data_IF_434577397515
#
_entry.id   IF_434577397515
#
_cell.length_a   1.000
_cell.length_b   1.000
_cell.length_c   1.000
_cell.angle_alpha   90.00
_cell.angle_beta   90.00
_cell.angle_gamma   90.00
#
_symmetry.space_group_name_H-M   'P 1'
#
loop_
_entity.id
_entity.type
_entity.pdbx_description
1 polymer ?
#
# COMPACT_ATOMS: atom_id res chain seq x y z
N UNK A 1 -29.07 3.76 0.44
CA UNK A 1 -28.14 5.32 -0.30
C UNK A 1 -27.26 4.52 -1.32
N UNK A 2 -26.41 5.49 -1.95
CA UNK A 2 -25.68 4.85 -3.17
C UNK A 2 -24.61 5.64 -3.31
N UNK A 3 -23.16 5.06 -2.88
CA UNK A 3 -22.20 5.84 -3.02
C UNK A 3 -21.17 5.54 -4.67
N UNK A 4 -20.40 6.69 -4.60
CA UNK A 4 -19.42 6.86 -5.73
C UNK A 4 -18.35 7.00 -5.00
N UNK A 5 -17.09 5.72 -5.08
CA UNK A 5 -15.74 6.60 -4.61
C UNK A 5 -14.81 6.65 -5.81
N UNK A 6 -14.72 8.00 -5.84
CA UNK A 6 -13.01 7.59 -7.72
C UNK A 6 -12.09 7.75 -6.49
N UNK A 7 -11.23 6.77 -7.16
CA UNK A 7 -10.21 6.84 -5.79
C UNK A 7 -8.91 6.53 -6.91
N UNK A 8 -7.80 7.98 -7.72
CA UNK A 8 -7.83 6.87 -9.04
C UNK A 8 -5.77 7.28 -8.44
N UNK A 9 -5.38 7.34 -7.74
CA UNK A 9 -3.92 7.88 -7.31
C UNK A 9 -2.93 6.29 -7.65
N UNK A 10 -2.67 6.13 -6.87
CA UNK A 10 -1.41 4.93 -6.40
C UNK A 10 -1.98 3.57 -5.08
N UNK A 11 -1.12 2.66 -5.35
CA UNK A 11 -1.87 1.59 -4.37
C UNK A 11 -1.50 2.34 -3.06
N UNK A 12 -1.08 2.84 -2.39
CA UNK A 12 -1.21 3.43 -0.76
C UNK A 12 -2.61 4.35 -0.77
N UNK A 13 -2.57 4.94 -1.64
CA UNK A 13 -3.81 6.04 -1.53
C UNK A 13 -5.01 5.02 -1.53
N UNK A 14 -5.10 4.17 -2.44
CA UNK A 14 -6.57 2.98 -2.57
C UNK A 14 -6.43 2.58 -0.52
N UNK A 15 -5.24 1.94 -0.46
CA UNK A 15 -5.97 0.88 0.18
C UNK A 15 -5.59 1.90 1.76
N UNK A 16 -5.24 3.23 2.07
CA UNK A 16 -5.94 4.44 3.18
C UNK A 16 -6.82 4.37 3.11
N UNK A 17 -7.74 4.41 2.11
CA UNK A 17 -9.18 4.60 1.68
C UNK A 17 -9.87 3.39 2.35
N UNK A 18 -9.82 2.50 2.45
CA UNK A 18 -10.12 0.70 2.91
C UNK A 18 -11.11 0.84 3.95
N UNK A 19 -10.36 1.87 5.32
CA UNK A 19 -11.36 1.88 6.32
C UNK A 19 -12.42 3.02 6.32
N UNK A 20 -12.46 3.93 5.49
CA UNK A 20 -13.59 4.63 5.33
C UNK A 20 -14.65 3.71 4.71
N UNK A 21 -14.23 2.37 3.60
CA UNK A 21 -14.95 2.02 2.99
C UNK A 21 -15.81 0.75 3.89
N UNK A 22 -15.00 0.34 4.81
CA UNK A 22 -15.79 -0.18 5.74
C UNK A 22 -16.25 0.50 6.44
N UNK A 23 -16.14 1.62 6.81
CA UNK A 23 -17.05 2.68 8.02
C UNK A 23 -18.52 2.75 7.63
N UNK A 24 -18.04 3.00 6.35
CA UNK A 24 -19.37 3.50 5.05
C UNK A 24 -20.58 1.99 5.20
N UNK A 25 -20.04 0.93 4.89
CA UNK A 25 -20.47 -0.29 4.81
C UNK A 25 -21.35 -0.78 6.63
N UNK A 26 -20.88 -0.26 7.52
CA UNK A 26 -20.89 -1.28 8.53
C UNK A 26 -21.44 0.17 9.28
N UNK A 27 -21.38 1.18 9.14
CA UNK A 27 -22.39 2.45 9.86
C UNK A 27 -23.28 2.89 9.48
N UNK A 28 -23.48 3.25 7.98
CA UNK A 28 -24.28 3.82 7.08
C UNK A 28 -25.09 2.51 6.73
N UNK A 29 -26.92 3.07 6.26
CA UNK A 29 -27.58 2.47 5.74
C UNK A 29 -27.21 2.90 4.05
N UNK A 30 -26.09 1.79 3.46
CA UNK A 30 -25.76 1.99 1.90
C UNK A 30 -25.88 0.62 1.26
N UNK A 31 -26.71 0.84 0.14
CA UNK A 31 -27.46 -0.15 -0.49
C UNK A 31 -26.13 -0.49 -1.59
N UNK A 32 -25.70 0.54 -1.93
CA UNK A 32 -24.59 0.22 -3.09
C UNK A 32 -23.51 1.32 -2.71
N UNK A 33 -22.35 0.38 -2.78
CA UNK A 33 -20.76 1.31 -2.81
C UNK A 33 -19.78 0.71 -3.98
N UNK A 34 -19.69 1.71 -4.85
CA UNK A 34 -18.78 1.57 -5.91
C UNK A 34 -17.55 2.39 -6.34
N UNK A 35 -16.82 1.32 -6.69
CA UNK A 35 -15.69 2.21 -6.78
C UNK A 35 -15.11 2.22 -8.15
N UNK A 36 -14.52 3.80 -8.46
CA UNK A 36 -13.89 3.82 -9.50
C UNK A 36 -11.96 4.13 -9.37
N UNK A 37 -11.43 2.89 -9.83
CA UNK A 37 -10.01 2.73 -9.80
C UNK A 37 -8.85 3.15 -11.43
N UNK A 38 -7.95 3.09 -10.86
CA UNK A 38 -7.05 2.78 -12.17
C UNK A 38 -6.70 1.24 -12.60
N UNK A 39 -6.54 1.18 -13.18
CA UNK A 39 -5.82 -0.68 -13.97
C UNK A 39 -4.94 -0.84 -13.04
N UNK A 40 -3.65 -0.30 -12.42
CA UNK A 40 -2.99 -0.77 -12.05
C UNK A 40 -3.05 -0.86 -10.74
N UNK A 41 -3.99 -0.17 -9.91
CA UNK A 41 -4.18 -0.38 -8.45
C UNK A 41 -5.21 -1.26 -8.72
N UNK A 42 -6.50 -1.74 -9.58
CA UNK A 42 -7.41 -2.12 -9.07
C UNK A 42 -7.44 -3.86 -8.59
N UNK A 43 -6.11 -4.83 -8.72
CA UNK A 43 -6.21 -6.06 -8.28
C UNK A 43 -6.11 -5.81 -6.68
N UNK A 44 -4.91 -4.81 -5.95
CA UNK A 44 -5.64 -4.79 -5.11
C UNK A 44 -6.60 -4.92 -3.88
N UNK A 45 -7.92 -4.46 -4.67
CA UNK A 45 -9.30 -4.93 -4.37
C UNK A 45 -10.60 -5.78 -5.20
N UNK A 46 -9.42 -6.58 -5.54
CA UNK A 46 -10.73 -7.04 -7.00
C UNK A 46 -10.91 -8.33 -5.59
N UNK A 47 -12.30 -8.29 -5.87
CA UNK A 47 -13.22 -8.95 -4.81
C UNK A 47 -13.15 -8.75 -3.73
N UNK A 48 -13.09 -7.44 -3.07
CA UNK A 48 -13.38 -7.04 -1.74
C UNK A 48 -15.19 -7.07 -1.84
N UNK A 49 -15.23 -7.44 -1.09
CA UNK A 49 -16.85 -7.69 -0.45
C UNK A 49 -17.34 -5.90 0.24
N UNK A 50 -16.77 -5.16 0.30
CA UNK A 50 -17.37 -3.73 0.30
C UNK A 50 -17.49 -3.18 -0.44
N UNK A 51 -17.44 -3.33 -1.54
CA UNK A 51 -17.23 -2.78 -2.91
C UNK A 51 -18.46 -3.89 -4.01
N UNK A 52 -19.32 -3.03 -4.18
CA UNK A 52 -20.52 -4.14 -5.16
C UNK A 52 -20.32 -3.85 -6.56
N UNK A 53 -19.66 -2.69 -7.14
CA UNK A 53 -18.86 -2.52 -8.46
C UNK A 53 -17.57 -2.03 -8.37
N UNK A 54 -16.10 -2.51 -8.90
CA UNK A 54 -15.45 -1.89 -9.77
C UNK A 54 -15.03 -1.88 -10.88
N UNK A 55 -15.49 0.05 -11.10
CA UNK A 55 -15.06 0.08 -12.32
C UNK A 55 -13.45 0.51 -12.63
N UNK A 56 -12.96 -0.09 -13.32
CA UNK A 56 -11.30 -0.17 -14.07
C UNK A 56 -11.52 1.37 -15.08
N UNK A 57 -10.43 2.19 -14.42
CA UNK A 57 -9.83 3.41 -15.74
C UNK A 57 -8.65 3.30 -16.29
N UNK A 58 -8.38 3.45 -17.33
CA UNK A 58 -7.00 2.98 -17.96
C UNK A 58 -6.45 4.62 -18.35
N UNK A 59 -5.27 4.95 -17.82
CA UNK A 59 -4.51 6.28 -17.67
C UNK A 59 -3.90 5.58 -19.37
N UNK A 60 -3.73 7.09 -19.88
CA UNK A 60 -3.08 7.10 -21.26
C UNK A 60 -1.53 7.69 -20.84
N UNK A 61 -0.71 5.87 -20.90
CA UNK A 61 0.28 6.31 -20.65
C UNK A 61 1.08 5.48 -22.22
N UNK A 62 1.71 6.46 -22.51
CA UNK A 62 3.09 6.15 -23.57
C UNK A 62 2.75 5.51 -24.79
N UNK A 63 2.32 5.87 -25.91
CA UNK A 63 2.79 5.58 -27.16
C UNK A 63 1.59 4.39 -27.48
N UNK A 64 1.41 3.42 -26.81
CA UNK A 64 0.90 2.07 -27.23
C UNK A 64 -1.24 1.69 -27.32
N UNK A 65 -1.39 3.00 -26.76
CA UNK A 65 -3.26 2.71 -26.86
C UNK A 65 -3.78 3.76 -27.53
N UNK A 66 -4.53 3.41 -28.23
CA UNK A 66 -4.92 4.51 -29.21
C UNK A 66 -5.86 5.18 -28.55
N UNK A 67 -5.94 6.44 -28.78
CA UNK A 67 -6.75 7.78 -28.71
C UNK A 67 -8.12 6.90 -28.76
N UNK A 68 -8.45 6.39 -29.95
CA UNK A 68 -10.27 6.48 -29.75
C UNK A 68 -10.68 5.58 -28.59
N UNK A 69 -9.51 4.29 -28.73
CA UNK A 69 -9.64 3.50 -27.97
C UNK A 69 -10.30 3.66 -26.22
N UNK A 70 -8.75 5.00 -25.59
CA UNK A 70 -8.75 5.67 -24.34
C UNK A 70 -10.38 6.52 -24.70
N UNK A 71 -10.81 6.95 -24.97
CA UNK A 71 -11.93 8.05 -25.34
C UNK A 71 -13.31 7.02 -25.19
N UNK A 72 -13.40 6.26 -26.04
CA UNK A 72 -14.48 5.01 -25.96
C UNK A 72 -14.55 4.14 -24.72
N UNK A 73 -13.28 4.37 -23.86
CA UNK A 73 -13.50 3.64 -22.68
C UNK A 73 -14.11 4.36 -21.12
N UNK A 74 -13.54 6.09 -21.70
CA UNK A 74 -14.37 6.43 -21.01
C UNK A 74 -15.65 7.04 -20.98
N UNK A 75 -15.76 6.91 -22.27
CA UNK A 75 -17.66 7.03 -22.58
C UNK A 75 -18.58 6.36 -22.10
N UNK A 76 -17.63 4.89 -22.12
CA UNK A 76 -18.31 3.49 -21.24
C UNK A 76 -18.25 3.80 -20.24
N UNK A 77 -17.17 4.05 -19.37
CA UNK A 77 -17.39 4.81 -18.03
C UNK A 77 -18.25 5.42 -17.51
N UNK A 78 -18.47 6.65 -18.27
CA UNK A 78 -19.73 7.28 -17.88
C UNK A 78 -21.00 6.85 -18.18
N UNK A 79 -21.29 6.01 -18.92
CA UNK A 79 -22.33 5.44 -19.17
C UNK A 79 -22.87 4.83 -18.24
N UNK A 80 -22.09 3.77 -17.61
CA UNK A 80 -22.13 2.87 -16.66
C UNK A 80 -22.73 3.22 -15.50
N UNK A 81 -21.58 4.60 -15.44
CA UNK A 81 -22.23 4.68 -13.70
C UNK A 81 -23.27 6.04 -14.22
N UNK A 82 -23.66 6.52 -14.97
CA UNK A 82 -25.09 6.76 -14.97
C UNK A 82 -26.30 6.33 -15.41
N UNK A 83 -25.96 4.99 -15.11
CA UNK A 83 -27.24 3.91 -15.05
C UNK A 83 -27.49 3.69 -13.71
N UNK A 84 -26.87 4.19 -12.50
CA UNK A 84 -27.14 4.39 -11.27
C UNK A 84 -27.08 5.77 -10.89
N UNK A 85 -28.18 6.38 -9.73
CA UNK A 85 -28.18 7.30 -9.21
C UNK A 85 -27.48 7.31 -7.92
N UNK A 86 -26.59 8.11 -7.95
CA UNK A 86 -25.31 7.96 -6.58
C UNK A 86 -26.06 9.07 -5.59
N UNK A 87 -26.20 9.31 -4.21
CA UNK A 87 -26.38 10.26 -3.30
C UNK A 87 -25.26 10.99 -3.39
N UNK A 88 -24.06 10.38 -2.80
CA UNK A 88 -22.46 10.68 -2.81
C UNK A 88 -21.90 10.39 -3.54
N UNK A 89 -20.64 11.18 -4.36
CA UNK A 89 -19.73 11.14 -4.72
C UNK A 89 -18.91 11.67 -3.87
N UNK A 90 -17.42 11.07 -3.40
CA UNK A 90 -16.23 10.75 -3.00
C UNK A 90 -15.38 11.09 -3.71
N UNK A 91 -14.68 11.99 -4.42
CA UNK A 91 -14.00 12.51 -5.37
C UNK A 91 -12.74 12.94 -4.64
N UNK A 92 -11.47 12.67 -4.76
CA UNK A 92 -9.94 12.57 -3.53
C UNK A 92 -9.26 13.53 -4.45
N UNK A 93 -9.28 13.88 -5.55
CA UNK A 93 -8.37 14.70 -6.39
C UNK A 93 -8.98 15.37 -7.65
N UNK A 94 -8.47 16.47 -8.28
CA UNK A 94 -8.90 17.26 -9.44
C UNK A 94 -9.56 16.39 -10.58
N UNK A 95 -8.70 15.58 -10.67
CA UNK A 95 -9.60 14.42 -12.09
C UNK A 95 -10.42 13.85 -11.53
N UNK A 96 -10.33 13.28 -10.41
CA UNK A 96 -11.90 12.41 -9.90
C UNK A 96 -12.82 13.88 -9.91
N UNK A 97 -12.78 15.12 -9.88
CA UNK A 97 -14.10 16.00 -9.54
C UNK A 97 -14.26 16.39 -10.75
N UNK A 98 -13.21 16.42 -11.95
CA UNK A 98 -13.45 16.56 -13.49
C UNK A 98 -14.82 15.38 -13.40
N UNK A 99 -14.50 14.10 -13.27
CA UNK A 99 -15.25 13.07 -14.27
C UNK A 99 -17.13 13.16 -13.52
N UNK A 100 -16.92 13.90 -12.09
CA UNK A 100 -18.38 13.90 -11.33
C UNK A 100 -19.32 15.11 -12.38
N UNK A 101 -18.47 15.93 -13.13
CA UNK A 101 -19.67 16.81 -14.29
C UNK A 101 -20.04 16.27 -15.24
N UNK A 102 -19.83 14.70 -15.37
CA UNK A 102 -20.50 14.32 -16.53
C UNK A 102 -21.58 13.14 -15.66
N UNK A 103 -21.86 13.30 -14.47
CA UNK A 103 -22.20 12.17 -14.00
C UNK A 103 -24.02 12.91 -13.52
N UNK A 104 -25.22 11.99 -13.15
CA UNK A 104 -26.19 13.11 -13.03
C UNK A 104 -25.80 14.35 -11.17
N UNK A 105 -26.84 14.89 -11.24
CA UNK A 105 -26.34 15.99 -10.50
C UNK A 105 -26.59 15.25 -8.73
N UNK A 106 -25.35 15.30 -7.94
CA UNK A 106 -25.81 14.64 -6.86
C UNK A 106 -24.63 15.51 -5.77
N UNK A 107 -24.13 15.11 -4.70
CA UNK A 107 -23.48 15.98 -3.60
C UNK A 107 -22.47 15.23 -3.69
N UNK A 108 -21.20 15.51 -3.88
CA UNK A 108 -20.16 15.51 -4.16
C UNK A 108 -18.68 15.90 -2.94
N UNK A 109 -18.18 14.96 -2.13
CA UNK A 109 -17.26 15.47 -1.20
C UNK A 109 -15.92 15.11 -1.84
N UNK A 110 -14.91 16.20 -0.95
CA UNK A 110 -14.16 16.35 -1.22
C UNK A 110 -12.93 16.29 -0.22
N UNK A 111 -11.69 16.01 -0.05
CA UNK A 111 -10.96 15.86 1.49
C UNK A 111 -10.63 17.54 1.38
N UNK A 112 -10.38 18.06 2.28
CA UNK A 112 -10.68 19.52 2.77
C UNK A 112 -8.90 19.23 2.45
N UNK A 113 -7.91 20.47 2.21
CA UNK A 113 -6.52 20.17 2.28
C UNK A 113 -6.14 20.92 3.34
N UNK A 114 -5.75 19.89 4.26
CA UNK A 114 -4.62 20.30 5.35
C UNK A 114 -3.90 19.13 4.93
N UNK A 115 -2.10 19.64 4.65
CA UNK A 115 -1.49 18.74 4.42
C UNK A 115 -0.46 18.97 5.63
N UNK A 116 -1.01 19.15 6.74
CA UNK A 116 0.49 19.67 7.65
C UNK A 116 0.34 18.67 8.89
N UNK A 117 -0.73 17.59 8.80
CA UNK A 117 -1.27 16.95 10.47
C UNK A 117 -1.91 15.66 10.46
N UNK A 118 -2.44 15.27 9.24
CA UNK A 118 -3.21 14.31 8.83
C UNK A 118 -2.90 13.50 8.21
N UNK A 119 -2.59 11.45 8.37
CA UNK A 119 -2.62 10.85 7.80
C UNK A 119 -3.55 10.36 6.26
N UNK A 120 -3.24 9.94 5.26
CA UNK A 120 -4.36 9.73 4.47
C UNK A 120 -5.02 8.79 4.62
N UNK A 121 -5.20 7.99 5.91
CA UNK A 121 -6.28 7.65 6.32
C UNK A 121 -7.10 8.35 6.86
N UNK A 122 -6.89 9.38 7.98
CA UNK A 122 -7.82 10.04 8.76
C UNK A 122 -8.33 11.14 7.58
N UNK A 123 -7.50 11.83 6.95
CA UNK A 123 -7.96 12.25 5.45
C UNK A 123 -9.24 11.72 4.66
N UNK A 124 -8.86 10.54 4.65
CA UNK A 124 -10.31 9.84 3.90
C UNK A 124 -11.76 9.31 4.55
N UNK A 125 -11.19 9.19 6.04
CA UNK A 125 -11.96 9.14 7.07
C UNK A 125 -12.66 10.41 7.37
N UNK A 126 -12.59 11.59 7.05
CA UNK A 126 -13.15 12.85 7.68
C UNK A 126 -14.52 13.13 6.35
N UNK A 127 -13.98 12.50 4.89
CA UNK A 127 -15.02 12.48 4.37
C UNK A 127 -16.42 11.81 5.02
N UNK A 128 -16.20 10.21 5.70
CA UNK A 128 -17.12 9.68 5.98
C UNK A 128 -17.72 10.49 6.86
N UNK A 129 -17.34 11.12 7.83
CA UNK A 129 -17.45 11.96 8.99
C UNK A 129 -19.03 12.64 8.90
N UNK A 130 -18.56 13.70 7.67
CA UNK A 130 -19.38 14.66 6.60
C UNK A 130 -20.75 13.77 6.28
N UNK A 131 -20.37 13.04 6.59
CA UNK A 131 -21.88 11.77 5.86
C UNK A 131 -22.13 11.33 7.57
N UNK A 132 -21.89 11.01 8.34
CA UNK A 132 -22.11 10.52 9.67
C UNK A 132 -21.52 9.39 10.23
N UNK A 133 -20.31 8.79 10.07
CA UNK A 133 -19.31 8.04 10.18
C UNK A 133 -18.92 8.62 11.43
N UNK A 134 -18.89 7.88 12.98
CA UNK A 134 -18.35 7.71 13.94
C UNK A 134 -16.97 7.01 14.31
N UNK A 135 -16.73 7.61 15.40
CA UNK A 135 -15.38 7.29 15.98
C UNK A 135 -14.14 7.22 15.21
N UNK A 136 -12.84 6.37 15.15
CA UNK A 136 -11.89 6.48 14.23
C UNK A 136 -11.94 5.60 13.06
N UNK A 137 -11.16 5.78 12.22
CA UNK A 137 -10.91 5.04 11.11
C UNK A 137 -10.17 3.31 11.98
N UNK A 138 -11.08 2.68 11.42
CA UNK A 138 -10.69 1.20 11.65
C UNK A 138 -8.69 0.76 10.88
N UNK A 139 -8.40 -0.60 10.77
CA UNK A 139 -7.18 -0.88 10.30
C UNK A 139 -7.45 -1.00 8.16
N UNK A 140 -5.96 -1.11 7.50
CA UNK A 140 -6.32 -0.79 6.38
C UNK A 140 -6.94 -2.42 6.19
N UNK A 141 -7.58 -3.35 4.84
CA UNK A 141 -8.40 -3.92 4.79
C UNK A 141 -7.81 -4.14 3.08
N UNK A 142 -7.61 -5.89 3.29
CA UNK A 142 -7.48 -6.44 1.67
C UNK A 142 -9.16 -7.14 1.51
N UNK A 143 -9.12 -7.73 0.42
CA UNK A 143 -9.77 -8.77 0.25
C UNK A 143 -9.78 -10.23 0.46
N UNK A 144 -10.80 -10.90 1.33
CA UNK A 144 -10.70 -12.08 2.20
C UNK A 144 -9.90 -13.56 1.63
N UNK A 145 -9.73 -13.51 -0.18
CA UNK A 145 -9.37 -14.23 -0.40
C UNK A 145 -7.73 -14.04 -0.42
N UNK A 146 -7.21 -12.91 -0.47
CA UNK A 146 -5.82 -12.53 -0.45
C UNK A 146 -5.45 -12.67 1.06
N UNK A 147 -6.50 -12.74 2.21
CA UNK A 147 -6.12 -12.80 3.69
C UNK A 147 -6.49 -13.46 4.31
N UNK A 148 -5.53 -14.70 4.95
CA UNK A 148 -5.68 -15.41 6.09
C UNK A 148 -5.76 -15.05 7.61
N UNK A 149 -6.89 -14.24 7.94
CA UNK A 149 -6.64 -14.22 9.63
C UNK A 149 -5.96 -14.92 10.18
N UNK A 150 -5.74 -16.14 10.56
CA UNK A 150 -5.01 -17.62 11.08
C UNK A 150 -4.05 -17.43 10.71
N UNK A 151 -3.46 -16.54 9.56
CA UNK A 151 -2.34 -16.44 9.19
C UNK A 151 -0.96 -15.36 10.37
N UNK A 152 -2.15 -15.40 11.61
CA UNK A 152 -1.41 -14.64 12.57
C UNK A 152 0.15 -14.44 12.61
N UNK A 153 0.78 -13.24 13.28
CA UNK A 153 2.38 -13.39 13.22
C UNK A 153 2.85 -14.84 14.05
N UNK A 154 2.67 -16.13 13.48
CA UNK A 154 3.24 -16.74 13.82
C UNK A 154 4.38 -17.06 13.81
N UNK A 155 5.16 -16.18 13.33
CA UNK A 155 6.50 -16.76 13.27
C UNK A 155 7.36 -15.26 12.36
N UNK A 156 7.60 -14.62 13.60
CA UNK A 156 8.27 -12.94 13.81
C UNK A 156 9.73 -13.30 13.00
N UNK A 157 10.32 -14.39 13.30
CA UNK A 157 11.65 -15.03 12.81
C UNK A 157 12.07 -14.93 11.38
N UNK A 158 10.74 -15.12 10.68
CA UNK A 158 11.03 -14.49 9.31
C UNK A 158 10.98 -12.82 8.85
N UNK A 159 11.94 -12.60 7.96
CA UNK A 159 11.73 -11.07 8.24
C UNK A 159 11.98 -11.05 6.62
N UNK A 160 10.32 -10.44 5.81
CA UNK A 160 10.09 -9.63 4.80
C UNK A 160 11.11 -8.63 4.29
N UNK A 161 12.25 -8.49 3.14
CA UNK A 161 12.75 -7.49 2.85
C UNK A 161 12.27 -6.68 1.32
N UNK A 162 11.60 -6.02 1.11
CA UNK A 162 11.22 -5.52 -0.06
C UNK A 162 12.29 -4.00 -0.88
N UNK A 163 12.80 -4.39 -1.46
CA UNK A 163 14.19 -3.74 -2.35
C UNK A 163 13.53 -3.41 -3.29
N UNK A 164 12.78 -2.93 -3.72
CA UNK A 164 12.17 -2.02 -4.64
C UNK A 164 11.49 -0.61 -4.53
N UNK A 165 11.70 0.22 -5.02
CA UNK A 165 11.58 1.57 -4.65
C UNK A 165 11.11 2.47 -5.65
N UNK A 166 10.44 3.08 -6.60
CA UNK A 166 9.99 3.94 -7.28
C UNK A 166 11.22 5.23 -7.40
N UNK A 167 11.40 5.59 -6.61
CA UNK A 167 11.57 7.24 -6.21
C UNK A 167 13.19 6.60 -5.30
N UNK A 168 14.35 7.49 -6.16
CA UNK A 168 15.52 7.09 -5.83
C UNK A 168 15.73 7.16 -4.59
N UNK A 169 15.61 8.20 -4.23
CA UNK A 169 15.75 8.85 -2.55
C UNK A 169 15.02 7.69 -1.84
N UNK A 170 14.12 6.78 -2.06
CA UNK A 170 13.77 5.48 -1.45
C UNK A 170 14.00 4.45 -1.68
N UNK A 171 15.23 4.52 -2.39
CA UNK A 171 16.16 2.87 -2.74
C UNK A 171 17.08 2.77 -1.84
N UNK A 172 17.05 2.17 -1.06
CA UNK A 172 18.14 1.70 0.17
C UNK A 172 19.49 0.90 -0.69
N UNK A 173 19.91 1.06 -0.35
CA UNK A 173 21.65 0.24 -1.05
C UNK A 173 21.36 -0.65 -0.90
N UNK A 174 21.57 -1.49 -1.75
CA UNK A 174 21.95 -3.00 -1.75
C UNK A 174 23.02 -3.92 -1.11
N UNK A 175 24.27 -2.86 -0.60
CA UNK A 175 25.95 -3.34 -0.09
C UNK A 175 25.06 -3.16 1.71
N UNK A 176 24.02 -1.97 1.88
CA UNK A 176 23.55 -1.75 2.95
C UNK A 176 22.28 -3.05 3.40
N UNK A 177 21.66 -3.43 2.87
CA UNK A 177 20.22 -4.38 2.91
C UNK A 177 21.61 -5.92 3.04
N UNK A 178 22.14 -5.92 2.41
CA UNK A 178 23.43 -7.32 2.51
C UNK A 178 24.04 -6.97 4.01
N UNK A 179 24.33 -5.81 4.57
CA UNK A 179 25.12 -5.88 5.84
C UNK A 179 23.80 -6.13 6.83
N UNK A 180 22.75 -5.68 6.37
CA UNK A 180 22.09 -5.59 7.41
C UNK A 180 21.44 -7.26 7.91
N UNK A 181 21.33 -7.66 6.73
CA UNK A 181 21.07 -8.90 6.55
C UNK A 181 22.12 -10.02 7.76
N UNK A 182 23.16 -10.01 7.24
CA UNK A 182 24.01 -10.62 8.13
C UNK A 182 24.24 -10.37 8.82
N UNK A 183 24.14 -9.23 9.60
CA UNK A 183 24.24 -8.43 11.21
C UNK A 183 23.01 -9.36 11.73
N UNK A 184 21.85 -9.68 11.24
CA UNK A 184 20.89 -9.99 11.96
C UNK A 184 20.98 -11.47 11.71
N UNK A 185 21.33 -12.36 10.63
CA UNK A 185 21.76 -13.50 10.85
C UNK A 185 22.84 -13.78 11.73
N UNK A 186 23.66 -13.09 12.05
CA UNK A 186 25.23 -13.15 13.45
C UNK A 186 24.53 -13.15 14.88
N UNK A 187 23.53 -12.24 14.86
CA UNK A 187 22.86 -12.08 15.79
C UNK A 187 22.07 -13.39 16.56
N UNK A 188 21.28 -13.92 15.31
CA UNK A 188 20.33 -14.84 15.53
C UNK A 188 19.91 -15.83 14.15
N UNK A 189 20.69 -17.01 14.37
CA UNK A 189 20.90 -17.98 13.07
C UNK A 189 19.82 -18.80 12.89
N UNK A 190 18.76 -18.41 13.59
CA UNK A 190 17.36 -18.67 13.29
C UNK A 190 16.42 -18.03 12.41
N UNK A 191 16.74 -16.76 12.27
CA UNK A 191 16.31 -16.10 11.77
C UNK A 191 16.03 -16.10 9.86
N UNK A 192 15.10 -16.24 8.96
CA UNK A 192 14.60 -16.31 8.11
C UNK A 192 14.49 -15.22 7.14
N UNK A 193 15.03 -15.14 5.84
CA UNK A 193 14.73 -13.73 5.44
C UNK A 193 14.13 -13.96 3.91
N UNK A 194 13.11 -13.42 3.44
CA UNK A 194 12.14 -13.30 1.97
C UNK A 194 13.02 -11.99 1.45
N UNK A 195 12.96 -12.27 0.72
CA UNK A 195 13.53 -10.67 -0.44
C UNK A 195 12.86 -10.70 -1.54
N UNK A 196 12.26 -9.32 -1.25
CA UNK A 196 11.16 -9.11 -3.02
C UNK A 196 11.66 -7.98 -3.55
N UNK A 197 11.34 -8.42 -4.80
CA UNK A 197 11.69 -7.21 -5.85
C UNK A 197 10.41 -7.23 -7.28
N UNK A 198 10.57 -6.28 -7.78
CA UNK A 198 9.60 -5.91 -9.05
C UNK A 198 10.27 -6.23 -10.41
N UNK A 199 10.17 -7.39 -10.39
CA UNK A 199 11.22 -7.87 -11.87
C UNK A 199 11.03 -6.86 -13.13
N UNK A 200 12.17 -6.76 -14.02
CA UNK A 200 12.14 -6.11 -14.97
C UNK A 200 13.34 -5.51 -15.26
N UNK A 201 13.96 -4.81 -16.06
CA UNK A 201 15.09 -3.94 -16.66
C UNK A 201 14.76 -2.60 -15.91
N UNK A 202 15.95 -2.11 -15.36
CA UNK A 202 16.20 -0.84 -14.72
C UNK A 202 15.62 0.37 -15.99
N UNK A 203 15.62 0.23 -16.78
CA UNK A 203 15.81 1.11 -17.94
C UNK A 203 14.08 1.21 -18.77
N UNK A 204 13.61 0.19 -18.19
CA UNK A 204 11.71 0.45 -18.53
C UNK A 204 11.14 1.70 -17.74
N UNK A 205 10.85 2.08 -18.58
CA UNK A 205 10.36 3.91 -18.34
C UNK A 205 8.69 3.88 -17.62
N UNK A 206 7.97 2.70 -17.80
CA UNK A 206 6.69 2.39 -17.32
C UNK A 206 7.21 2.23 -15.73
N UNK A 207 8.02 1.21 -15.72
CA UNK A 207 8.14 0.38 -14.21
C UNK A 207 9.56 0.03 -14.12
N UNK A 208 10.47 0.94 -13.57
CA UNK A 208 11.62 0.30 -13.67
C UNK A 208 11.91 -1.30 -12.64
N UNK A 209 12.56 -2.10 -13.44
CA UNK A 209 12.56 -3.20 -12.05
C UNK A 209 13.64 -3.08 -11.56
N UNK A 210 14.28 -4.26 -10.69
CA UNK A 210 15.28 -4.47 -10.01
C UNK A 210 15.87 -5.50 -10.22
N UNK A 211 15.84 -6.08 -11.28
CA UNK A 211 16.41 -7.66 -11.33
C UNK A 211 17.89 -7.52 -11.52
N UNK A 212 19.02 -6.76 -11.57
CA UNK A 212 20.12 -6.21 -11.18
C UNK A 212 20.62 -6.43 -9.58
N UNK A 213 20.02 -5.76 -9.37
CA UNK A 213 19.87 -5.27 -7.41
C UNK A 213 19.16 -6.89 -7.16
N UNK A 214 18.50 -7.65 -7.49
CA UNK A 214 18.61 -8.94 -6.52
C UNK A 214 19.50 -9.83 -7.25
N UNK A 215 19.88 -9.69 -8.75
CA UNK A 215 20.70 -10.47 -8.97
C UNK A 215 22.60 -10.26 -7.69
N UNK A 216 22.62 -8.95 -7.97
CA UNK A 216 23.78 -8.37 -6.85
C UNK A 216 23.63 -9.12 -5.46
N UNK A 217 22.64 -8.85 -4.77
CA UNK A 217 22.07 -9.55 -3.68
C UNK A 217 22.36 -10.82 -3.43
N UNK A 218 21.65 -11.64 -4.47
CA UNK A 218 21.74 -12.95 -4.13
C UNK A 218 23.29 -13.81 -4.47
N UNK A 219 23.74 -12.68 -5.53
CA UNK A 219 25.42 -13.21 -5.42
C UNK A 219 26.03 -12.88 -4.39
N UNK A 220 25.89 -12.02 -3.15
CA UNK A 220 26.53 -11.63 -1.99
C UNK A 220 26.05 -12.79 -0.76
N UNK A 221 24.93 -13.04 -0.92
CA UNK A 221 24.30 -13.57 0.36
C UNK A 221 23.81 -14.97 0.05
N UNK A 222 24.55 -15.73 -1.10
CA UNK A 222 24.38 -17.28 -1.54
C UNK A 222 24.39 -18.05 -0.05
N UNK A 223 25.19 -17.64 0.44
CA UNK A 223 24.94 -18.87 1.67
C UNK A 223 24.29 -19.12 3.14
N UNK A 224 23.29 -17.64 2.83
CA UNK A 224 22.58 -17.60 4.20
C UNK A 224 21.03 -18.21 3.85
N UNK A 225 20.37 -18.44 4.77
CA UNK A 225 18.68 -19.24 4.81
C UNK A 225 17.68 -18.12 4.23
N UNK A 226 18.13 -17.65 2.93
CA UNK A 226 17.66 -16.36 1.82
C UNK A 226 16.67 -17.25 1.03
N UNK A 227 15.04 -16.77 1.20
CA UNK A 227 14.26 -16.92 -0.30
C UNK A 227 14.06 -15.74 -1.26
N UNK A 228 14.63 -15.78 -2.16
CA UNK A 228 14.63 -14.87 -3.15
C UNK A 228 13.04 -14.92 -4.32
N UNK A 229 12.12 -13.87 -4.16
CA UNK A 229 10.58 -13.95 -4.65
C UNK A 229 10.56 -12.92 -5.43
N UNK A 230 10.95 -13.01 -6.39
CA UNK A 230 10.49 -12.04 -7.73
C UNK A 230 8.68 -12.22 -7.44
N UNK A 231 8.08 -10.55 -7.76
CA UNK A 231 7.38 -10.11 -7.25
C UNK A 231 6.46 -9.19 -9.03
N UNK A 232 5.66 -10.54 -9.86
CA UNK A 232 5.56 -9.25 -11.07
C UNK A 232 4.44 -8.89 -10.92
N UNK A 233 3.34 -9.56 -10.24
CA UNK A 233 2.08 -8.82 -10.10
C UNK A 233 1.72 -8.25 -8.41
N UNK A 234 0.84 -7.80 -8.26
CA UNK A 234 0.63 -7.28 -7.02
C UNK A 234 -0.32 -8.41 -5.97
N UNK A 235 -0.67 -9.02 -6.63
CA UNK A 235 -0.95 -10.54 -6.21
C UNK A 235 0.06 -11.18 -5.59
N UNK A 236 0.80 -11.91 -6.25
CA UNK A 236 2.20 -12.36 -6.19
C UNK A 236 3.18 -11.93 -5.13
N UNK A 237 3.41 -10.76 -4.58
CA UNK A 237 3.57 -9.77 -3.49
C UNK A 237 2.67 -9.75 -2.32
N UNK A 238 1.12 -9.83 -2.28
CA UNK A 238 0.79 -9.65 -1.68
C UNK A 238 0.65 -11.01 -0.73
N UNK A 239 0.64 -12.25 -1.81
CA UNK A 239 1.01 -13.53 -0.97
C UNK A 239 2.46 -14.17 -0.25
N UNK A 240 3.39 -12.75 -0.96
CA UNK A 240 4.82 -13.07 -0.69
C UNK A 240 4.94 -12.23 0.75
N UNK A 241 4.13 -10.99 0.76
CA UNK A 241 4.15 -10.42 2.57
C UNK A 241 3.38 -11.39 3.07
N UNK A 242 2.19 -12.14 3.15
CA UNK A 242 1.74 -12.52 4.53
C UNK A 242 2.45 -13.66 5.34
N UNK A 243 3.28 -14.10 4.31
CA UNK A 243 4.25 -15.33 4.96
C UNK A 243 5.17 -14.71 5.72
N UNK A 244 5.62 -13.57 5.81
CA UNK A 244 6.87 -12.80 6.67
C UNK A 244 5.77 -12.45 7.69
N UNK A 245 6.58 -12.60 9.25
CA UNK A 245 6.24 -11.80 10.09
C UNK A 245 6.65 -10.45 11.10
N UNK A 246 7.53 -10.53 10.38
CA UNK A 246 7.90 -8.20 10.35
C UNK A 246 8.31 -7.95 8.74
N UNK A 247 8.45 -7.02 8.19
CA UNK A 247 8.74 -6.10 6.97
C UNK A 247 9.80 -5.09 8.00
N UNK A 248 10.53 -4.96 6.41
CA UNK A 248 11.59 -4.04 6.39
C UNK A 248 11.41 -3.61 4.98
N UNK A 249 11.41 -2.07 4.72
CA UNK A 249 10.75 -1.94 3.78
C UNK A 249 10.71 0.27 3.94
N UNK A 250 11.23 0.44 2.31
CA UNK A 250 10.88 1.83 2.12
C UNK A 250 9.58 2.27 2.05
N UNK A 251 9.10 3.51 2.07
CA UNK A 251 7.97 4.33 1.97
C UNK A 251 7.43 3.91 0.56
N UNK A 252 6.36 3.28 0.31
CA UNK A 252 5.55 2.89 -0.46
C UNK A 252 4.51 2.16 -0.86
N UNK A 253 3.84 1.49 -1.89
CA UNK A 253 2.98 0.86 -1.94
C UNK A 253 2.70 -0.27 -0.84
N UNK A 254 3.89 -0.94 -1.35
CA UNK A 254 4.29 -2.21 -0.80
C UNK A 254 4.17 -2.34 0.99
N UNK A 255 4.64 -1.11 1.55
CA UNK A 255 4.52 -0.77 3.11
C UNK A 255 3.01 -1.18 3.51
N UNK A 256 2.32 -0.09 2.42
CA UNK A 256 0.88 -0.33 2.84
C UNK A 256 -0.24 -1.58 2.21
N UNK A 257 0.89 -2.22 1.49
CA UNK A 257 0.32 -3.96 1.47
C UNK A 257 0.66 -4.58 2.47
N UNK A 258 1.97 -4.64 3.32
CA UNK A 258 1.79 -5.15 4.38
C UNK A 258 1.29 -4.67 5.89
N UNK A 259 1.00 -3.72 5.49
CA UNK A 259 0.20 -3.14 6.50
C UNK A 259 -1.66 -3.41 6.51
N UNK A 260 -1.88 -3.78 5.51
CA UNK A 260 -3.45 -4.37 5.39
C UNK A 260 -3.19 -6.19 5.45
N UNK A 261 -2.47 -6.58 5.65
CA UNK A 261 -1.84 -7.79 5.83
C UNK A 261 -1.82 -7.93 7.40
N UNK A 262 -1.90 -7.00 8.25
CA UNK A 262 -1.50 -6.88 9.57
C UNK A 262 0.03 -7.38 9.75
N UNK A 263 1.13 -7.10 9.42
CA UNK A 263 2.59 -7.17 9.37
C UNK A 263 3.33 -6.05 10.30
N UNK A 264 3.86 -6.24 10.87
CA UNK A 264 4.76 -5.11 11.84
C UNK A 264 5.79 -4.43 10.67
N UNK A 265 6.25 -3.14 10.64
CA UNK A 265 6.89 -2.79 9.69
C UNK A 265 7.81 -1.58 10.72
N UNK A 266 9.25 -2.07 10.27
CA UNK A 266 10.06 -1.09 10.01
C UNK A 266 10.29 -0.15 8.28
N UNK A 267 9.71 1.23 8.48
CA UNK A 267 9.69 1.90 7.42
C UNK A 267 10.63 2.58 7.49
N UNK A 268 11.57 2.71 6.10
CA UNK A 268 12.40 3.74 6.31
C UNK A 268 12.18 5.04 4.86
N UNK A 269 12.18 6.25 5.32
CA UNK A 269 11.30 7.62 4.98
C UNK A 269 12.65 8.37 4.47
N UNK A 270 12.34 8.68 3.69
CA UNK A 270 13.88 9.53 2.59
C UNK A 270 12.96 11.36 2.72
N UNK A 271 12.69 11.65 1.53
CA UNK A 271 12.05 12.93 1.59
C UNK A 271 10.78 13.08 2.01
N UNK A 272 10.15 11.87 2.04
CA UNK A 272 8.57 11.58 1.59
C UNK A 272 7.66 12.08 3.47
N UNK A 273 6.33 12.77 3.20
CA UNK A 273 6.34 12.88 4.80
C UNK A 273 5.89 11.64 5.67
N UNK A 274 6.84 11.09 6.26
CA UNK A 274 6.47 10.11 7.51
C UNK A 274 5.41 10.23 7.93
N UNK A 275 4.37 11.41 8.61
CA UNK A 275 3.55 11.61 9.35
C UNK A 275 1.65 11.27 8.45
N UNK A 276 2.13 11.62 7.14
CA UNK A 276 1.15 11.01 5.95
C UNK A 276 0.96 9.81 5.78
N UNK A 277 1.84 9.15 5.83
CA UNK A 277 2.20 7.88 4.96
C UNK A 277 2.53 6.64 5.43
N UNK A 278 2.78 6.96 7.22
CA UNK A 278 3.24 5.96 8.10
C UNK A 278 2.16 4.95 7.86
N UNK A 279 2.77 3.54 8.18
CA UNK A 279 2.11 2.45 8.52
C UNK A 279 0.76 2.38 9.36
N UNK A 280 -0.64 2.38 8.87
CA UNK A 280 -1.58 2.55 9.45
C UNK A 280 -2.53 1.26 10.02
N UNK A 281 -2.79 0.84 11.32
CA UNK A 281 -3.29 -0.11 11.92
C UNK A 281 -2.55 -1.29 12.03
N UNK A 282 -1.03 -1.06 12.63
CA UNK A 282 0.02 -1.73 12.71
C UNK A 282 1.07 -1.73 13.24
N UNK A 283 1.56 -2.07 14.32
CA UNK A 283 2.70 -1.56 15.06
C UNK A 283 3.69 -1.55 14.37
N UNK A 284 4.78 -0.23 14.05
CA UNK A 284 5.75 0.12 13.27
C UNK A 284 6.45 0.96 13.76
N UNK A 285 8.24 0.97 13.26
CA UNK A 285 9.25 2.20 13.57
C UNK A 285 9.07 2.62 12.13
N UNK A 286 9.55 3.99 12.32
CA UNK A 286 9.87 4.93 11.53
C UNK A 286 11.45 5.31 11.18
N UNK A 287 12.08 4.93 10.26
CA UNK A 287 13.39 5.72 10.05
C UNK A 287 12.94 6.65 9.59
N UNK A 288 13.18 7.74 9.64
CA UNK A 288 13.24 8.94 8.67
C UNK A 288 14.60 9.49 8.57
N UNK A 289 14.72 9.23 7.29
CA UNK A 289 16.34 9.74 7.05
C UNK A 289 16.41 11.62 7.80
N UNK A 290 17.37 12.16 7.91
CA UNK A 290 17.96 13.95 8.48
C UNK A 290 18.28 14.49 6.54
N UNK A 291 18.81 13.36 5.50
CA UNK A 291 19.07 14.01 4.67
C UNK A 291 17.95 14.36 3.65
N UNK A 292 17.20 13.17 4.03
CA UNK A 292 15.44 12.94 3.13
C UNK A 292 16.05 12.32 2.21
N UNK A 293 17.24 10.93 2.40
CA UNK A 293 17.78 9.80 1.23
C UNK A 293 18.17 8.72 2.57
N UNK A 294 17.00 7.52 1.99
CA UNK A 294 16.95 6.76 2.62
C UNK A 294 18.30 6.20 2.94
N UNK A 295 19.71 6.13 1.91
CA UNK A 295 20.77 5.62 1.70
C UNK A 295 21.93 5.80 3.24
N UNK A 296 21.49 7.08 3.65
CA UNK A 296 21.67 7.52 5.36
C UNK A 296 21.30 7.02 6.15
N UNK A 297 20.52 6.14 6.03
CA UNK A 297 19.88 5.34 7.32
C UNK A 297 20.74 4.37 7.06
N UNK A 298 21.37 4.41 8.68
CA UNK A 298 22.39 3.20 9.06
C UNK A 298 21.87 1.77 9.36
N UNK A 299 22.62 0.54 8.84
CA UNK A 299 21.86 -0.49 8.93
C UNK A 299 21.79 -1.15 10.47
N UNK A 300 22.44 -0.58 11.45
CA UNK A 300 22.93 -0.66 12.95
C UNK A 300 21.57 -0.16 13.52
N UNK A 301 20.90 1.06 13.05
CA UNK A 301 19.79 1.73 13.93
C UNK A 301 18.54 0.96 13.18
N UNK A 302 18.39 0.35 11.92
CA UNK A 302 17.16 -0.54 11.62
C UNK A 302 17.68 -1.80 12.37
N UNK A 303 18.63 -2.43 13.10
CA UNK A 303 18.77 -3.46 13.29
C UNK A 303 18.06 -3.09 15.00
N UNK A 304 18.28 -1.93 15.19
CA UNK A 304 17.99 -1.81 16.83
C UNK A 304 15.77 -1.42 16.70
N UNK A 305 15.92 -0.48 15.88
CA UNK A 305 14.80 -0.49 15.94
C UNK A 305 13.56 -2.12 15.52
N UNK A 306 14.34 -2.82 14.98
CA UNK A 306 13.50 -4.06 14.61
C UNK A 306 13.32 -4.72 15.67
N UNK A 307 14.41 -4.73 16.44
CA UNK A 307 14.71 -5.53 17.77
C UNK A 307 13.53 -4.94 18.92
N UNK A 308 13.42 -3.29 19.09
CA UNK A 308 12.39 -2.93 19.62
C UNK A 308 10.92 -3.04 19.61
N UNK A 309 10.67 -3.24 18.31
CA UNK A 309 9.40 -3.43 17.65
C UNK A 309 9.16 -4.39 18.26
N UNK A 310 10.03 -6.16 18.03
CA UNK A 310 9.88 -6.80 18.44
C UNK A 310 9.48 -7.48 19.59
N UNK A 311 10.64 -7.03 20.39
CA UNK A 311 10.18 -7.28 22.03
C UNK A 311 8.77 -6.14 22.42
N UNK A 312 8.57 -5.45 21.53
CA UNK A 312 7.18 -4.61 22.15
C UNK A 312 5.84 -5.78 21.98
N UNK A 313 6.08 -5.98 20.73
CA UNK A 313 4.93 -7.19 20.47
C UNK A 313 4.57 -8.65 21.35
N UNK A 314 6.11 -8.97 21.58
CA UNK A 314 6.29 -10.15 22.36
C UNK A 314 5.52 -9.57 23.63
N UNK A 315 5.59 -8.51 24.44
CA UNK A 315 5.50 -8.23 26.25
C UNK A 315 3.68 -8.16 25.61
N UNK A 316 2.91 -7.47 24.86
CA UNK A 316 1.94 -7.00 24.96
C UNK A 316 0.75 -8.68 24.37
N UNK A 317 1.61 -9.70 23.79
CA UNK A 317 1.04 -11.04 23.98
C UNK A 317 1.04 -11.58 25.43
N UNK A 318 1.83 -11.94 26.32
CA UNK A 318 2.08 -11.95 27.61
C UNK A 318 0.91 -11.49 28.62
N UNK A 319 0.28 -9.91 28.15
CA UNK A 319 -0.35 -9.45 29.04
C UNK A 319 -1.82 -9.53 28.76
N UNK A 320 -1.92 -10.67 27.80
CA UNK A 320 -3.93 -10.70 27.26
C UNK A 320 -3.41 -12.54 27.66
#
# INVERSE_FOLDING_TARGET
>A
MNILIIRRDNIGDLLCTTPLMVGIKDQLNVDRLDLVTNAYVAPVLKGNHFIDALYVYHKLKHGHTSFFKVIYERLKLIFHLRQHHYDYILAFDARALNLTRFLRKTKVLTPIIDWTNQTEVERAWELGQRMGLKGLPGPLTLPLHLYDPSSDIKNIQTIGIHISARRIKQQYPITAWATLIRKLHDMDSKLTFHIFWSPGDLHNPMHPGDDEKADTLINTLKNLPIQFISTPTLESLMEGLQRCGSMMMSDGGAMHMAAALNRPIIALFGDSNAKRWRPWGVPYTIMQSETGDVKDIEPSKIIEAWLHLVNSISTHKKSI
#
